data_IF_063895720951
#
_entry.id   IF_063895720951
#
_cell.length_a   1.000
_cell.length_b   1.000
_cell.length_c   1.000
_cell.angle_alpha   90.00
_cell.angle_beta   90.00
_cell.angle_gamma   90.00
#
_symmetry.space_group_name_H-M   'P 1'
#
loop_
_entity.id
_entity.type
_entity.pdbx_description
1 polymer ?
#
# COMPACT_ATOMS: atom_id res chain seq x y z
N UNK A 1 2.51 -28.04 14.41
CA UNK A 1 3.03 -27.62 12.84
C UNK A 1 1.47 -26.78 12.19
N UNK A 2 0.60 -27.35 13.03
CA UNK A 2 -1.03 -26.51 12.66
C UNK A 2 -1.14 -25.32 12.73
N UNK A 3 -0.38 -24.35 13.42
CA UNK A 3 -0.35 -23.11 13.86
C UNK A 3 0.53 -22.32 13.31
N UNK A 4 1.52 -22.76 12.87
CA UNK A 4 2.03 -22.16 11.75
C UNK A 4 1.88 -21.79 10.53
N UNK A 5 1.16 -22.73 10.18
CA UNK A 5 0.39 -22.85 8.54
C UNK A 5 -0.98 -22.10 8.84
N UNK A 6 -1.37 -21.77 10.13
CA UNK A 6 -3.03 -20.86 10.38
C UNK A 6 -2.53 -20.01 9.88
N UNK A 7 -1.19 -19.03 10.63
CA UNK A 7 -0.83 -18.27 10.58
C UNK A 7 -0.39 -17.69 8.99
N UNK A 8 0.08 -18.28 8.77
CA UNK A 8 0.64 -17.98 7.03
C UNK A 8 -0.38 -18.02 6.04
N UNK A 9 -1.34 -18.74 6.50
CA UNK A 9 -2.86 -18.80 5.45
C UNK A 9 -3.68 -17.69 6.37
N UNK A 10 -4.31 -17.25 7.23
CA UNK A 10 -4.12 -15.77 7.79
C UNK A 10 -3.61 -14.64 7.27
N UNK A 11 -1.97 -14.45 7.69
CA UNK A 11 -1.51 -13.54 7.12
C UNK A 11 -1.39 -12.91 5.37
N UNK A 12 -1.46 -14.19 4.47
CA UNK A 12 -1.58 -13.99 2.85
C UNK A 12 -3.17 -13.65 2.56
N UNK A 13 -4.37 -14.51 3.27
CA UNK A 13 -5.64 -13.82 2.75
C UNK A 13 -5.98 -12.86 3.22
N UNK A 14 -5.44 -12.14 4.98
CA UNK A 14 -5.52 -11.12 5.38
C UNK A 14 -5.02 -9.83 3.78
N UNK A 15 -3.75 -9.99 3.48
CA UNK A 15 -2.71 -9.02 2.57
C UNK A 15 -3.77 -9.43 1.33
N UNK A 16 -4.65 -10.85 0.82
CA UNK A 16 -5.33 -10.85 -0.31
C UNK A 16 -5.79 -9.54 -0.16
N UNK A 17 -7.08 -9.57 1.22
CA UNK A 17 -8.40 -9.45 0.88
C UNK A 17 -8.33 -7.85 1.34
N UNK A 18 -7.00 -7.33 1.84
CA UNK A 18 -6.86 -5.48 2.28
C UNK A 18 -6.67 -5.46 0.76
N UNK A 19 -5.69 -6.08 0.43
CA UNK A 19 -4.97 -5.47 -1.06
C UNK A 19 -6.16 -5.02 -2.17
N UNK A 20 -7.06 -6.17 -2.44
CA UNK A 20 -8.40 -6.16 -3.61
C UNK A 20 -9.58 -5.37 -2.39
N UNK A 21 -9.82 -5.45 -1.72
CA UNK A 21 -11.09 -4.67 -1.18
C UNK A 21 -11.02 -3.11 -0.72
N UNK A 22 -9.98 -3.02 -0.52
CA UNK A 22 -9.58 -1.29 -0.21
C UNK A 22 -9.07 -0.85 -1.28
N UNK A 23 -7.64 -1.07 -1.45
CA UNK A 23 -6.93 -0.63 -2.60
C UNK A 23 -7.60 -0.80 -4.15
N UNK A 24 -7.44 -1.85 -4.42
CA UNK A 24 -7.57 -2.26 -5.74
C UNK A 24 -9.40 -2.05 -6.07
N UNK A 25 -9.98 -2.02 -5.15
CA UNK A 25 -11.24 -1.80 -5.41
C UNK A 25 -11.32 0.06 -5.77
N UNK A 26 -10.96 0.80 -4.59
CA UNK A 26 -10.50 2.06 -5.02
C UNK A 26 -10.14 2.90 -6.60
N UNK A 27 -8.73 2.11 -6.81
CA UNK A 27 -8.05 2.08 -7.98
C UNK A 27 -9.03 1.76 -9.16
N UNK A 28 -10.02 0.60 -8.99
CA UNK A 28 -11.07 0.13 -10.15
C UNK A 28 -11.76 1.50 -10.21
N UNK A 29 -12.15 1.61 -9.37
CA UNK A 29 -13.26 2.99 -9.35
C UNK A 29 -12.67 4.34 -9.81
N UNK A 30 -11.27 4.08 -9.55
CA UNK A 30 -11.31 5.34 -10.32
C UNK A 30 -10.67 5.39 -11.99
N UNK A 31 -9.95 4.23 -12.35
CA UNK A 31 -10.03 3.88 -13.46
C UNK A 31 -11.44 3.53 -14.42
N UNK A 32 -12.50 3.53 -13.42
CA UNK A 32 -13.79 3.74 -14.42
C UNK A 32 -14.61 5.04 -14.31
N UNK A 33 -13.74 6.24 -13.44
CA UNK A 33 -14.04 7.17 -13.84
C UNK A 33 -14.66 8.07 -12.40
N UNK A 34 -15.13 7.17 -11.32
CA UNK A 34 -15.26 7.59 -9.97
C UNK A 34 -14.39 8.64 -9.94
N UNK A 35 -14.66 9.62 -8.74
CA UNK A 35 -14.35 10.61 -8.29
C UNK A 35 -14.38 10.90 -6.74
N UNK A 36 -14.68 9.69 -6.16
CA UNK A 36 -14.98 9.95 -4.73
C UNK A 36 -13.25 9.90 -4.08
N UNK A 37 -12.96 10.58 -3.33
CA UNK A 37 -11.86 10.43 -2.46
C UNK A 37 -10.20 10.89 -3.46
N UNK A 38 -10.83 11.37 -4.65
CA UNK A 38 -9.54 12.56 -5.37
C UNK A 38 -8.53 13.04 -4.94
N UNK A 39 -10.13 14.68 -4.28
CA UNK A 39 -9.55 15.40 -3.92
C UNK A 39 -8.60 15.36 -2.65
N UNK A 40 -9.05 14.12 -2.00
CA UNK A 40 -8.33 14.39 -0.57
C UNK A 40 -7.35 13.47 -0.51
N UNK A 41 -6.87 12.92 -1.67
CA UNK A 41 -5.88 11.34 -2.14
C UNK A 41 -4.12 12.26 -2.07
N UNK A 42 -3.64 11.10 -1.11
CA UNK A 42 -2.32 11.57 -0.74
C UNK A 42 -1.41 11.41 -1.29
N UNK A 43 -1.23 12.18 -2.17
CA UNK A 43 -0.42 13.02 -3.42
C UNK A 43 -0.05 14.24 -3.53
N UNK A 44 0.65 14.80 -3.84
CA UNK A 44 1.35 16.33 -3.97
C UNK A 44 0.19 16.92 -4.68
N UNK A 45 0.30 18.18 -4.90
CA UNK A 45 -0.74 19.23 -5.18
C UNK A 45 -1.26 19.19 -6.54
N UNK A 46 0.21 18.95 -7.62
CA UNK A 46 -0.02 19.08 -9.13
C UNK A 46 -0.56 17.39 -9.09
N UNK A 47 0.06 16.31 -9.10
CA UNK A 47 -0.72 15.09 -9.30
C UNK A 47 -2.16 14.84 -8.70
N UNK A 48 -2.25 15.38 -7.46
CA UNK A 48 -4.49 15.58 -7.45
C UNK A 48 -5.05 16.37 -8.24
N UNK A 49 -4.22 17.51 -8.66
CA UNK A 49 -5.10 18.61 -10.05
C UNK A 49 -5.35 17.37 -11.24
N UNK A 50 -4.28 16.83 -11.56
CA UNK A 50 -4.27 15.73 -12.29
C UNK A 50 -5.61 14.81 -12.06
N UNK A 51 -4.95 14.35 -11.10
CA UNK A 51 -5.69 13.19 -10.73
C UNK A 51 -7.74 13.49 -10.32
N UNK A 52 -7.86 14.70 -10.14
CA UNK A 52 -8.93 15.37 -10.42
C UNK A 52 -9.77 15.71 -11.96
N UNK A 53 -8.36 16.10 -12.40
CA UNK A 53 -8.89 16.38 -13.98
C UNK A 53 -9.21 15.45 -15.04
N UNK A 54 -8.72 13.72 -14.69
CA UNK A 54 -9.09 12.94 -15.03
C UNK A 54 -8.38 12.73 -16.47
N UNK A 55 -7.16 13.06 -16.34
CA UNK A 55 -6.57 12.77 -17.61
C UNK A 55 -6.22 11.62 -18.02
N UNK A 56 -6.42 11.28 -19.34
CA UNK A 56 -5.96 10.10 -19.69
C UNK A 56 -4.56 9.19 -19.76
N UNK A 57 -3.86 9.54 -18.87
CA UNK A 57 -2.66 9.39 -18.62
C UNK A 57 -2.77 8.82 -16.93
N UNK A 58 -3.73 9.20 -16.14
CA UNK A 58 -4.55 9.19 -14.76
C UNK A 58 -4.91 7.84 -14.57
N UNK A 59 -6.24 7.83 -16.20
CA UNK A 59 -6.85 6.70 -16.09
C UNK A 59 -6.11 5.38 -16.30
N UNK A 60 -5.31 5.86 -17.35
CA UNK A 60 -3.95 4.33 -17.69
C UNK A 60 -3.53 4.52 -16.69
N UNK A 61 -2.59 5.05 -15.55
CA UNK A 61 -2.44 4.64 -14.25
C UNK A 61 -2.69 4.29 -13.08
N UNK A 62 -4.44 4.40 -13.33
CA UNK A 62 -5.17 3.37 -12.14
C UNK A 62 -5.30 1.88 -13.19
N UNK A 63 -5.54 1.84 -14.19
CA UNK A 63 -5.77 0.34 -14.58
C UNK A 63 -4.14 -0.48 -14.49
N UNK A 64 -3.03 0.39 -14.70
CA UNK A 64 -1.84 -0.03 -14.47
C UNK A 64 -1.56 -0.39 -12.30
N UNK A 65 -2.65 0.46 -11.80
CA UNK A 65 -2.67 -0.11 -10.31
C UNK A 65 -3.34 -1.39 -9.92
N UNK A 66 -4.67 -1.24 -10.92
CA UNK A 66 -4.93 -2.78 -11.08
C UNK A 66 -4.76 -3.76 -11.21
N UNK A 67 -3.93 -3.78 -12.06
CA UNK A 67 -3.18 -4.45 -12.78
C UNK A 67 -1.77 -5.04 -11.97
N UNK A 68 -1.32 -3.98 -10.99
CA UNK A 68 -0.52 -4.23 -10.27
C UNK A 68 -0.95 -5.03 -8.95
N UNK A 69 -2.14 -4.85 -8.24
CA UNK A 69 -2.86 -5.26 -7.30
C UNK A 69 -3.32 -6.52 -7.47
N UNK A 70 -3.79 -7.15 -8.45
CA UNK A 70 -3.80 -8.34 -8.91
C UNK A 70 -2.44 -9.40 -9.01
N UNK A 71 -1.59 -8.70 -10.36
CA UNK A 71 -0.34 -9.12 -9.56
C UNK A 71 0.29 -9.77 -7.72
N UNK A 72 0.22 -8.65 -7.46
CA UNK A 72 0.50 -8.78 -6.09
C UNK A 72 -0.14 -9.74 -5.36
N UNK A 73 -1.51 -9.84 -5.41
CA UNK A 73 -2.75 -10.74 -4.76
C UNK A 73 -2.18 -12.10 -5.47
N UNK A 74 -2.06 -12.20 -6.54
CA UNK A 74 -1.48 -13.58 -6.88
C UNK A 74 -0.37 -14.07 -6.73
N UNK A 75 0.96 -13.30 -6.38
CA UNK A 75 2.38 -13.63 -6.14
C UNK A 75 2.08 -13.99 -4.18
N UNK A 76 1.43 -13.05 -4.06
CA UNK A 76 0.40 -14.03 -2.22
C UNK A 76 0.03 -15.20 -1.80
N UNK A 77 -0.79 -15.35 -3.06
CA UNK A 77 -1.53 -16.98 -2.96
C UNK A 77 -0.22 -17.95 -4.27
N UNK A 78 0.09 -17.76 -4.75
CA UNK A 78 1.71 -18.55 -5.33
C UNK A 78 2.02 -18.99 -3.41
N UNK A 79 2.38 -17.87 -2.85
CA UNK A 79 2.90 -18.65 -1.42
C UNK A 79 2.62 -19.72 -0.57
N UNK A 80 0.53 -19.83 -0.76
CA UNK A 80 0.30 -20.76 -0.09
C UNK A 80 -0.12 -22.15 -1.27
N UNK A 81 -0.35 -22.20 -2.70
CA UNK A 81 -0.04 -23.24 -3.44
C UNK A 81 1.20 -24.33 -3.21
N UNK A 82 0.63 -25.55 -3.72
CA UNK A 82 2.01 -26.09 -4.08
C UNK A 82 2.72 -26.00 -5.40
N UNK A 83 2.05 -25.63 -6.08
CA UNK A 83 2.80 -25.15 -7.35
C UNK A 83 3.78 -23.76 -7.43
N UNK A 84 4.04 -22.69 -6.21
CA UNK A 84 4.70 -21.89 -5.89
C UNK A 84 5.78 -22.54 -5.59
N UNK A 85 6.25 -23.59 -5.40
CA UNK A 85 7.06 -24.54 -4.71
C UNK A 85 8.10 -24.57 -6.04
N UNK A 86 7.76 -24.38 -7.06
CA UNK A 86 9.16 -24.36 -8.08
C UNK A 86 9.58 -22.89 -8.63
N UNK A 87 9.06 -21.59 -7.89
CA UNK A 87 9.55 -20.04 -7.75
C UNK A 87 10.51 -19.85 -6.91
N UNK A 88 11.39 -19.18 -7.06
CA UNK A 88 12.59 -18.97 -5.74
C UNK A 88 12.00 -18.09 -4.65
N UNK A 89 12.07 -18.56 -3.52
CA UNK A 89 10.89 -17.63 -2.52
C UNK A 89 11.54 -15.95 -2.37
N UNK A 90 12.76 -16.58 -3.00
CA UNK A 90 13.25 -14.57 -3.05
C UNK A 90 12.59 -13.81 -3.61
N UNK A 91 12.11 -14.30 -5.08
CA UNK A 91 11.41 -13.34 -5.76
C UNK A 91 9.85 -13.15 -5.23
N UNK A 92 9.49 -13.92 -4.23
CA UNK A 92 8.29 -13.67 -4.03
C UNK A 92 8.61 -12.76 -2.77
N UNK A 93 9.29 -12.80 -1.73
CA UNK A 93 9.08 -12.19 -0.20
C UNK A 93 9.87 -10.93 -0.68
N UNK A 94 11.00 -10.86 -1.64
CA UNK A 94 11.89 -9.44 -1.96
C UNK A 94 10.61 -8.50 -2.07
N UNK A 95 9.72 -8.75 -3.48
CA UNK A 95 8.68 -7.69 -3.43
C UNK A 95 7.28 -7.30 -2.34
N UNK A 96 7.45 -8.14 -1.60
CA UNK A 96 6.73 -8.13 -0.51
C UNK A 96 7.17 -7.37 0.33
N UNK A 97 8.71 -7.94 1.05
CA UNK A 97 8.98 -6.84 1.98
C UNK A 97 9.27 -5.17 1.59
N UNK A 98 9.88 -5.14 0.69
CA UNK A 98 9.87 -3.53 -0.39
C UNK A 98 8.13 -2.80 -0.46
N UNK A 99 7.57 -3.76 -0.88
CA UNK A 99 6.27 -2.87 -0.75
C UNK A 99 5.79 -3.02 0.66
N UNK A 100 5.81 -3.75 1.64
CA UNK A 100 5.81 -3.55 3.13
C UNK A 100 6.58 -2.48 3.90
N UNK A 101 7.51 -2.67 3.62
CA UNK A 101 8.83 -1.16 3.79
C UNK A 101 8.00 0.13 3.61
N UNK A 102 7.79 0.21 2.30
CA UNK A 102 7.49 1.32 1.72
C UNK A 102 6.12 1.93 2.40
N UNK A 103 4.84 1.34 2.21
CA UNK A 103 4.02 1.50 3.00
C UNK A 103 3.88 2.13 4.18
N UNK A 104 5.06 1.40 4.98
CA UNK A 104 5.06 1.96 6.53
C UNK A 104 5.58 2.72 6.22
N UNK A 105 6.65 2.98 5.80
CA UNK A 105 7.42 4.20 5.81
C UNK A 105 6.94 5.46 5.28
N UNK A 106 6.00 5.46 4.26
CA UNK A 106 4.89 6.29 3.80
C UNK A 106 4.10 6.68 5.11
N UNK A 107 3.50 5.60 6.03
CA UNK A 107 2.43 5.83 6.93
C UNK A 107 2.99 6.50 7.98
N UNK A 108 4.56 6.05 8.14
CA UNK A 108 5.14 7.21 9.07
C UNK A 108 5.41 8.65 8.94
N UNK A 109 5.59 8.81 8.17
CA UNK A 109 6.22 10.47 7.58
C UNK A 109 7.19 10.49 7.06
N UNK A 110 7.76 9.61 6.25
CA UNK A 110 9.30 9.83 5.88
C UNK A 110 9.65 10.49 4.51
N UNK A 111 8.46 10.79 4.11
CA UNK A 111 8.58 11.38 3.26
C UNK A 111 7.61 13.05 3.06
N UNK A 112 7.87 13.06 4.73
CA UNK A 112 7.11 14.40 4.61
C UNK A 112 5.74 14.21 4.63
N UNK A 113 4.50 13.77 4.52
CA UNK A 113 3.49 13.35 4.62
C UNK A 113 3.23 11.81 5.44
N UNK A 114 2.44 11.82 5.99
CA UNK A 114 1.75 10.39 7.24
C UNK A 114 1.60 11.28 8.23
N UNK A 115 1.63 9.94 9.40
CA UNK A 115 1.43 10.37 10.86
C UNK A 115 2.23 11.70 11.01
N UNK A 116 3.61 11.30 11.06
CA UNK A 116 4.56 12.61 11.46
C UNK A 116 4.33 14.14 11.28
N UNK A 117 4.38 13.55 9.67
CA UNK A 117 4.00 15.32 8.97
C UNK A 117 2.66 15.92 9.00
N UNK A 118 1.67 14.31 8.96
CA UNK A 118 0.50 15.55 9.29
C UNK A 118 0.24 16.03 10.56
N UNK A 119 0.77 15.42 12.00
CA UNK A 119 1.25 15.76 12.88
C UNK A 119 1.43 17.36 12.85
N UNK A 120 2.92 17.60 12.43
CA UNK A 120 3.81 18.62 12.66
C UNK A 120 2.66 19.74 11.34
N UNK A 121 1.94 19.28 10.22
CA UNK A 121 0.68 20.10 9.93
C UNK A 121 -0.16 20.81 11.16
N UNK A 122 -0.57 20.02 11.68
CA UNK A 122 -2.12 20.05 12.73
C UNK A 122 -1.34 21.23 13.84
N UNK A 123 0.46 20.89 14.32
CA UNK A 123 0.77 21.36 15.12
C UNK A 123 0.84 23.26 14.62
N UNK A 124 1.11 23.30 13.45
CA UNK A 124 1.65 24.49 13.05
C UNK A 124 3.19 24.77 13.19
N UNK A 125 4.08 23.38 13.27
CA UNK A 125 5.18 22.75 13.37
C UNK A 125 5.95 23.27 11.89
N UNK A 126 5.38 22.97 10.38
CA UNK A 126 5.83 23.04 9.55
C UNK A 126 5.36 24.50 8.78
N UNK A 127 6.00 25.14 8.05
CA UNK A 127 5.26 26.66 7.75
C UNK A 127 4.51 26.31 6.42
N UNK A 128 3.21 26.55 6.46
CA UNK A 128 2.59 26.44 5.17
C UNK A 128 2.26 27.67 4.59
N UNK A 129 2.45 28.00 3.67
CA UNK A 129 1.84 29.24 2.92
C UNK A 129 0.10 29.82 3.63
N UNK A 130 -0.04 30.83 3.70
CA UNK A 130 -1.43 31.08 4.68
C UNK A 130 -2.72 30.79 3.78
N UNK A 131 -2.69 30.87 2.15
CA UNK A 131 -3.61 30.80 0.97
C UNK A 131 -3.68 29.08 1.60
N UNK A 132 -2.87 28.19 1.92
CA UNK A 132 -3.07 27.15 1.52
C UNK A 132 -3.24 25.95 3.31
N UNK A 133 -2.94 26.93 4.27
CA UNK A 133 -2.86 26.25 5.59
C UNK A 133 -4.47 25.47 5.96
N UNK A 134 -5.78 26.00 5.58
CA UNK A 134 -7.49 25.35 5.63
C UNK A 134 -6.77 24.07 4.93
N UNK A 135 -6.37 24.26 4.02
CA UNK A 135 -6.73 22.71 2.83
C UNK A 135 -5.26 22.10 3.53
N UNK A 136 -4.65 22.59 3.76
CA UNK A 136 -3.28 21.23 4.38
C UNK A 136 -4.09 20.67 5.85
N UNK A 137 -4.55 21.93 6.16
CA UNK A 137 -4.81 21.05 7.79
C UNK A 137 -6.40 20.11 7.86
N UNK A 138 -6.85 20.48 6.23
CA UNK A 138 -8.16 19.32 6.28
C UNK A 138 -7.41 17.79 5.39
N UNK A 139 -6.05 18.15 4.77
CA UNK A 139 -5.57 17.10 3.92
C UNK A 139 -4.74 16.28 4.94
N UNK A 140 -4.40 16.54 5.65
CA UNK A 140 -3.17 16.31 7.31
C UNK A 140 -4.39 15.56 7.82
N UNK A 141 -5.39 15.91 8.10
CA UNK A 141 -6.85 15.10 9.00
C UNK A 141 -7.17 13.78 8.32
N UNK A 142 -7.47 14.02 6.92
CA UNK A 142 -7.70 12.34 6.45
C UNK A 142 -6.98 11.59 6.00
N UNK A 143 -5.46 12.18 5.69
CA UNK A 143 -4.59 11.16 5.58
C UNK A 143 -4.28 10.68 7.16
N UNK A 144 -4.10 11.66 8.29
CA UNK A 144 -4.12 10.62 9.36
C UNK A 144 -5.09 9.82 9.64
N UNK A 145 -6.67 10.15 9.50
CA UNK A 145 -7.62 8.95 9.92
C UNK A 145 -7.73 8.07 9.00
N UNK A 146 -7.29 8.15 7.90
CA UNK A 146 -7.70 7.42 7.24
C UNK A 146 -6.44 6.66 5.98
N UNK A 147 -5.94 7.38 5.52
CA UNK A 147 -4.58 6.93 4.80
C UNK A 147 -3.74 6.37 5.25
N UNK A 148 -2.75 7.15 6.28
CA UNK A 148 -1.77 6.66 7.25
C UNK A 148 -2.06 5.34 7.50
N UNK A 149 -3.47 5.10 8.43
CA UNK A 149 -3.71 3.94 8.97
C UNK A 149 -4.05 2.75 8.43
N UNK A 150 -4.53 3.06 6.77
CA UNK A 150 -4.90 2.15 5.97
C UNK A 150 -3.70 1.54 5.94
N UNK A 151 -2.42 2.23 5.46
CA UNK A 151 -1.36 2.29 4.80
C UNK A 151 -0.17 1.83 5.91
N UNK A 152 0.23 1.38 6.94
CA UNK A 152 0.45 1.04 8.09
C UNK A 152 -0.11 -0.66 7.92
N UNK A 153 -1.58 -0.75 7.74
CA UNK A 153 -2.00 -1.93 8.05
C UNK A 153 -1.76 -2.83 6.86
N UNK A 154 -1.86 -1.87 5.63
CA UNK A 154 -1.45 -2.67 4.41
C UNK A 154 0.02 -3.38 4.50
N UNK A 155 0.93 -2.57 4.63
CA UNK A 155 2.34 -2.49 4.99
C UNK A 155 2.76 -3.80 6.04
N UNK A 156 2.07 -3.63 6.85
CA UNK A 156 2.33 -4.95 8.18
C UNK A 156 1.72 -6.23 7.76
N UNK A 157 1.00 -6.14 6.79
CA UNK A 157 0.24 -7.58 6.34
C UNK A 157 1.25 -8.42 5.68
N UNK A 158 1.55 -6.59 4.39
CA UNK A 158 2.89 -7.42 3.32
C UNK A 158 4.05 -8.05 3.95
N UNK A 159 4.40 -7.38 5.10
CA UNK A 159 5.47 -7.65 6.26
C UNK A 159 5.36 -8.68 6.65
N UNK A 160 4.20 -9.49 7.20
CA UNK A 160 3.84 -10.54 7.90
C UNK A 160 3.47 -11.75 7.08
N UNK A 161 2.96 -11.86 5.77
CA UNK A 161 3.05 -12.58 4.98
C UNK A 161 4.44 -12.56 4.40
N UNK A 162 5.21 -11.67 3.85
CA UNK A 162 6.70 -12.30 3.44
C UNK A 162 7.37 -13.61 4.83
N UNK A 163 7.05 -12.92 6.13
CA UNK A 163 7.76 -13.19 7.25
C UNK A 163 7.61 -14.66 7.19
N UNK A 164 5.74 -14.69 7.25
CA UNK A 164 5.68 -16.05 7.62
C UNK A 164 6.03 -17.08 5.78
N UNK A 165 5.82 -16.99 4.97
CA UNK A 165 6.97 -17.56 4.19
C UNK A 165 8.23 -17.67 4.37
N UNK A 166 9.08 -19.26 4.61
CA UNK A 166 10.08 -19.65 5.22
C UNK A 166 10.83 -19.42 3.90
N UNK A 167 12.06 -19.24 3.99
CA UNK A 167 13.21 -18.95 3.68
C UNK A 167 13.53 -20.33 3.74
N UNK A 168 13.70 -21.15 2.64
CA UNK A 168 14.48 -22.32 2.70
C UNK A 168 15.86 -22.43 2.58
N UNK A 169 17.22 -22.34 3.64
CA UNK A 169 18.56 -22.24 3.75
C UNK A 169 19.46 -22.90 2.28
N UNK A 170 19.68 -21.88 1.32
CA UNK A 170 20.45 -23.22 -0.04
C UNK A 170 21.38 -24.09 0.92
N UNK A 171 20.70 -25.03 0.14
CA UNK A 171 21.20 -26.71 0.15
C UNK A 171 22.89 -26.50 0.53
N UNK A 172 23.85 -26.22 1.59
CA UNK A 172 24.85 -26.23 1.53
C UNK A 172 24.96 -28.05 0.83
N UNK A 173 25.44 -27.97 -0.55
CA UNK A 173 25.79 -29.20 -1.42
C UNK A 173 27.11 -29.75 -0.84
N UNK A 174 27.50 -31.22 -0.79
CA UNK A 174 27.89 -31.68 0.17
C UNK A 174 29.39 -32.41 -0.98
#
# INVERSE_FOLDING_TARGET
MDRALSVRRWAAYATCAWSLAGYGTLKLYWALGGTALTSTAPLPRSAREELVAQTPGTIAGHWISVGLVVLGVLAVLVTLRPWGRTLPRRLLTVPMWVIGCLMVLRACGALGFGFIGDVMVLTGSVHVAPSDVEIARHLSRVDLLLWSPYFLVWGLLWGATAWATPMRPARSRP
#
